data_IF_481529594761
#
_entry.id   IF_481529594761
#
_cell.length_a   1.000
_cell.length_b   1.000
_cell.length_c   1.000
_cell.angle_alpha   90.00
_cell.angle_beta   90.00
_cell.angle_gamma   90.00
#
_symmetry.space_group_name_H-M   'P 1'
#
loop_
_entity.id
_entity.type
_entity.pdbx_description
1 polymer ?
#
# COMPACT_ATOMS: atom_id res chain seq x y z
N UNK A 1 68.33 -4.28 -10.93
CA UNK A 1 67.42 -4.05 -12.37
C UNK A 1 65.87 -3.72 -11.70
N UNK A 2 65.09 -2.95 -12.10
CA UNK A 2 63.76 -2.37 -11.57
C UNK A 2 62.20 -3.28 -12.25
N UNK A 3 62.18 -3.63 -11.62
CA UNK A 3 60.54 -4.52 -11.22
C UNK A 3 59.75 -3.33 -12.20
N UNK A 4 59.23 -3.89 -13.55
CA UNK A 4 58.25 -3.53 -14.44
C UNK A 4 56.83 -3.62 -14.02
N UNK A 5 56.40 -1.85 -13.97
CA UNK A 5 54.67 -2.01 -12.87
C UNK A 5 53.79 -2.85 -14.04
N UNK A 6 53.11 -3.65 -13.72
CA UNK A 6 52.19 -3.53 -14.88
C UNK A 6 50.89 -3.00 -14.88
N UNK A 7 50.66 -1.93 -16.24
CA UNK A 7 50.03 -0.91 -15.82
C UNK A 7 47.86 -1.66 -15.94
N UNK A 8 47.62 -0.98 -15.48
CA UNK A 8 45.93 -1.51 -14.76
C UNK A 8 45.44 -1.78 -16.22
N UNK A 9 44.23 -2.75 -16.50
CA UNK A 9 43.22 -2.56 -17.70
C UNK A 9 41.90 -1.82 -17.70
N UNK A 10 42.32 -1.06 -18.94
CA UNK A 10 40.97 -0.28 -19.99
C UNK A 10 40.15 -0.62 -18.98
N UNK A 11 39.06 0.79 -19.33
CA UNK A 11 37.76 0.49 -19.62
C UNK A 11 37.16 -0.46 -20.65
N UNK A 12 37.81 -0.92 -21.44
CA UNK A 12 37.39 -1.49 -22.95
C UNK A 12 37.42 -3.06 -22.51
N UNK A 13 38.09 -3.69 -21.51
CA UNK A 13 38.32 -5.14 -21.02
C UNK A 13 37.46 -5.71 -20.82
N UNK A 14 36.19 -5.05 -20.49
CA UNK A 14 35.43 -5.60 -19.19
C UNK A 14 34.37 -6.46 -20.27
N UNK A 15 33.95 -7.89 -20.20
CA UNK A 15 33.28 -8.26 -21.03
C UNK A 15 31.60 -7.85 -20.88
N UNK A 16 30.90 -7.27 -21.69
CA UNK A 16 29.66 -6.95 -21.65
C UNK A 16 28.81 -7.80 -20.99
N UNK A 17 27.67 -7.19 -20.34
CA UNK A 17 26.82 -8.60 -19.91
C UNK A 17 25.85 -8.93 -20.44
N UNK A 18 25.39 -10.13 -20.53
CA UNK A 18 24.18 -10.75 -21.84
C UNK A 18 23.14 -9.10 -21.48
N UNK A 19 22.67 -9.17 -22.66
CA UNK A 19 21.49 -8.39 -22.89
C UNK A 19 20.06 -9.10 -22.00
N UNK A 20 19.62 -8.20 -21.42
CA UNK A 20 18.40 -8.52 -20.52
C UNK A 20 17.50 -9.07 -21.59
N UNK A 21 16.54 -10.17 -20.82
CA UNK A 21 15.12 -11.07 -22.11
C UNK A 21 14.24 -9.58 -22.05
N UNK A 22 13.66 -9.09 -23.32
CA UNK A 22 12.71 -8.06 -23.77
C UNK A 22 11.38 -8.28 -22.62
N UNK A 23 11.39 -7.28 -21.84
CA UNK A 23 10.22 -7.23 -21.09
C UNK A 23 8.61 -7.06 -22.11
N UNK A 24 7.69 -8.60 -22.20
CA UNK A 24 6.53 -8.81 -22.79
C UNK A 24 6.47 -7.11 -22.42
N UNK A 25 4.93 -6.38 -23.78
CA UNK A 25 4.88 -5.36 -24.05
C UNK A 25 3.43 -5.44 -22.08
N UNK A 26 3.65 -3.93 -22.22
CA UNK A 26 2.68 -3.96 -20.64
C UNK A 26 0.92 -3.74 -21.69
N UNK A 27 0.09 -5.33 -21.14
CA UNK A 27 -1.12 -5.31 -21.33
C UNK A 27 -2.10 -3.98 -20.72
N UNK A 28 -2.79 -3.55 -21.86
CA UNK A 28 -3.43 -2.49 -21.13
C UNK A 28 -4.36 -2.79 -19.89
N UNK A 29 -4.48 -2.32 -19.19
CA UNK A 29 -5.41 -2.55 -17.92
C UNK A 29 -6.75 -2.44 -18.65
N UNK A 30 -7.99 -3.50 -18.86
CA UNK A 30 -9.29 -3.20 -18.96
C UNK A 30 -9.78 -2.74 -17.97
N UNK A 31 -10.61 -1.95 -18.21
CA UNK A 31 -11.86 -1.89 -17.53
C UNK A 31 -12.02 -2.43 -16.37
N UNK A 32 -12.82 -2.18 -15.54
CA UNK A 32 -13.92 -2.84 -14.15
C UNK A 32 -15.15 -1.98 -14.79
N UNK A 33 -15.49 -3.26 -15.29
CA UNK A 33 -17.13 -3.09 -16.09
C UNK A 33 -17.99 -4.09 -14.11
N UNK A 34 -18.35 -2.83 -13.71
CA UNK A 34 -19.49 -3.62 -12.41
C UNK A 34 -20.61 -4.02 -12.97
N UNK A 35 -21.23 -4.98 -13.14
CA UNK A 35 -22.20 -5.62 -13.59
C UNK A 35 -22.46 -5.61 -12.07
N UNK A 36 -24.16 -4.93 -11.11
CA UNK A 36 -24.52 -5.28 -10.00
C UNK A 36 -25.71 -5.83 -10.19
N UNK A 37 -25.39 -7.45 -9.62
CA UNK A 37 -26.64 -8.33 -9.76
C UNK A 37 -26.18 -8.60 -8.44
N UNK A 38 -27.75 -8.70 -7.42
CA UNK A 38 -27.98 -9.41 -6.21
C UNK A 38 -26.98 -10.02 -5.37
N UNK A 39 -26.56 -9.47 -4.32
CA UNK A 39 -25.81 -10.66 -3.57
C UNK A 39 -24.16 -11.27 -3.56
N UNK A 40 -23.39 -10.79 -4.40
CA UNK A 40 -22.15 -11.05 -4.60
C UNK A 40 -21.21 -10.13 -5.51
N UNK A 41 -20.73 -8.84 -4.16
CA UNK A 41 -19.62 -8.14 -5.22
C UNK A 41 -18.41 -9.16 -5.35
N UNK A 42 -18.02 -9.29 -7.19
CA UNK A 42 -17.16 -10.05 -7.52
C UNK A 42 -15.82 -9.27 -8.18
N UNK A 43 -14.88 -9.06 -7.20
CA UNK A 43 -13.71 -8.26 -7.69
C UNK A 43 -12.73 -9.11 -8.50
N UNK A 44 -12.26 -9.02 -10.02
CA UNK A 44 -12.07 -9.64 -10.97
C UNK A 44 -10.90 -8.53 -11.11
N UNK A 45 -9.46 -9.15 -10.78
CA UNK A 45 -8.32 -8.11 -10.89
C UNK A 45 -7.21 -8.94 -12.53
N UNK A 46 -7.86 -10.27 -12.85
CA UNK A 46 -7.12 -10.80 -13.84
C UNK A 46 -8.00 -11.44 -14.87
N UNK A 47 -7.77 -11.36 -16.53
CA UNK A 47 -7.98 -12.40 -17.44
C UNK A 47 -8.81 -13.83 -16.96
N UNK A 48 -7.52 -14.39 -16.56
CA UNK A 48 -7.14 -15.47 -16.03
C UNK A 48 -7.84 -16.45 -15.16
N UNK A 49 -8.39 -17.45 -15.15
CA UNK A 49 -9.24 -17.48 -14.60
C UNK A 49 -8.87 -18.55 -13.05
N UNK A 50 -7.23 -18.49 -12.97
CA UNK A 50 -6.64 -19.57 -11.91
C UNK A 50 -6.09 -17.80 -11.35
N UNK A 51 -6.27 -16.54 -11.82
CA UNK A 51 -6.02 -15.24 -10.80
C UNK A 51 -7.14 -14.66 -10.55
N UNK A 52 -8.08 -15.10 -9.84
CA UNK A 52 -9.15 -14.39 -9.57
C UNK A 52 -9.21 -14.61 -7.97
N UNK A 53 -9.75 -13.40 -7.16
CA UNK A 53 -10.06 -13.47 -5.75
C UNK A 53 -11.00 -13.37 -5.91
N UNK A 54 -12.44 -14.17 -5.45
CA UNK A 54 -13.37 -14.12 -5.13
C UNK A 54 -13.26 -13.61 -3.53
N UNK A 55 -14.60 -12.84 -2.81
CA UNK A 55 -14.47 -12.57 -1.24
C UNK A 55 -15.80 -12.76 -1.62
N UNK A 56 -16.75 -13.10 -0.25
CA UNK A 56 -17.96 -12.48 0.39
C UNK A 56 -18.07 -11.76 1.20
N UNK A 57 -17.13 -11.26 1.69
CA UNK A 57 -17.11 -10.58 3.21
C UNK A 57 -15.84 -10.26 3.30
N UNK A 58 -15.98 -8.71 3.27
CA UNK A 58 -14.44 -7.69 3.29
C UNK A 58 -14.52 -7.01 4.70
N UNK A 59 -13.52 -6.96 5.09
CA UNK A 59 -13.34 -6.31 6.42
C UNK A 59 -12.57 -4.79 5.96
N UNK A 60 -12.99 -3.51 6.16
CA UNK A 60 -12.30 -2.22 5.54
C UNK A 60 -12.03 -1.37 7.49
N UNK A 61 -10.90 -0.74 7.30
CA UNK A 61 -10.55 -0.01 7.96
C UNK A 61 -10.03 1.34 7.10
N UNK A 62 -10.37 2.63 7.62
CA UNK A 62 -10.37 4.21 7.18
C UNK A 62 -9.48 4.78 8.36
N UNK A 63 -8.46 5.34 8.08
CA UNK A 63 -7.52 6.12 8.92
C UNK A 63 -7.19 7.10 7.66
N UNK A 64 -7.58 8.28 8.50
CA UNK A 64 -8.10 9.91 7.48
C UNK A 64 -7.07 10.91 8.51
N UNK A 65 -6.04 11.31 8.39
CA UNK A 65 -5.28 12.66 8.76
C UNK A 65 -5.43 13.82 8.13
N UNK A 66 -6.46 14.94 8.73
CA UNK A 66 -6.59 15.86 8.16
C UNK A 66 -6.36 17.30 8.70
N UNK A 67 -5.74 16.68 10.13
CA UNK A 67 -5.05 18.37 10.81
C UNK A 67 -3.78 17.75 11.08
N UNK A 68 -3.29 18.22 11.47
CA UNK A 68 -1.86 18.32 12.09
C UNK A 68 -1.22 19.14 13.26
N UNK A 69 -0.47 18.82 14.19
CA UNK A 69 -0.08 20.00 15.02
C UNK A 69 1.52 20.65 14.65
N UNK A 70 2.46 20.34 13.32
CA UNK A 70 2.77 20.54 12.96
C UNK A 70 2.57 21.80 11.92
N UNK A 71 3.30 22.91 11.99
CA UNK A 71 3.47 23.53 10.75
C UNK A 71 3.65 23.00 9.27
N UNK A 72 4.49 21.85 9.92
CA UNK A 72 4.86 21.26 8.32
C UNK A 72 4.11 21.08 7.04
N UNK A 73 2.49 20.88 7.94
CA UNK A 73 1.75 20.53 7.07
C UNK A 73 0.66 21.04 6.79
N UNK A 74 -0.27 21.31 5.72
CA UNK A 74 -1.24 22.21 5.32
C UNK A 74 -2.65 21.38 6.15
N UNK A 75 -3.45 22.16 6.30
CA UNK A 75 -5.10 20.67 6.86
C UNK A 75 -5.57 20.22 5.32
N UNK A 76 -5.73 18.84 5.27
CA UNK A 76 -6.34 18.45 4.60
C UNK A 76 -8.14 18.28 4.77
N UNK A 77 -9.28 19.30 4.57
CA UNK A 77 -10.61 18.86 5.47
C UNK A 77 -11.00 18.30 4.16
N UNK A 78 -10.59 18.01 3.23
CA UNK A 78 -11.88 17.47 2.12
C UNK A 78 -11.73 15.73 2.62
N UNK A 79 -10.85 15.43 3.27
CA UNK A 79 -10.88 13.94 3.29
C UNK A 79 -11.86 13.78 4.57
N UNK A 80 -12.48 14.57 5.16
CA UNK A 80 -14.05 14.26 5.94
C UNK A 80 -14.95 13.94 4.76
N UNK A 81 -15.03 14.04 3.93
CA UNK A 81 -15.97 14.11 2.85
C UNK A 81 -15.70 13.17 1.90
N UNK A 82 -14.36 12.44 1.96
CA UNK A 82 -14.28 11.26 1.45
C UNK A 82 -14.37 9.87 2.13
N UNK A 83 -14.43 10.24 3.40
CA UNK A 83 -14.29 9.28 4.80
C UNK A 83 -16.15 8.31 4.46
N UNK A 84 -16.82 9.87 4.31
CA UNK A 84 -18.10 9.90 4.39
C UNK A 84 -18.75 8.65 3.31
N UNK A 85 -18.05 9.27 2.01
CA UNK A 85 -18.36 8.66 0.77
C UNK A 85 -18.37 7.19 0.55
N UNK A 86 -16.48 7.05 0.96
CA UNK A 86 -16.34 5.52 1.54
C UNK A 86 -17.62 4.87 2.24
N UNK A 87 -17.55 5.44 3.44
CA UNK A 87 -18.60 4.35 4.22
C UNK A 87 -19.82 3.96 3.80
N UNK A 88 -20.31 4.83 2.85
CA UNK A 88 -21.36 4.57 2.18
C UNK A 88 -21.06 3.81 0.89
N UNK A 89 -19.93 4.05 0.11
CA UNK A 89 -19.49 2.87 -0.82
C UNK A 89 -19.39 1.26 -0.61
N UNK A 90 -18.42 1.32 0.47
CA UNK A 90 -17.55 0.13 0.71
C UNK A 90 -18.40 -1.16 1.31
N UNK A 91 -19.83 -0.82 2.06
CA UNK A 91 -20.61 -2.04 1.77
C UNK A 91 -21.52 -2.84 0.55
N UNK A 92 -21.48 -1.73 -0.36
CA UNK A 92 -22.04 -1.76 -1.63
C UNK A 92 -21.42 -2.32 -2.46
N UNK A 93 -20.03 -3.02 -2.24
CA UNK A 93 -18.54 -3.82 -3.06
C UNK A 93 -18.34 -4.74 -2.24
N UNK A 94 -19.41 -5.20 -0.76
CA UNK A 94 -18.80 -6.23 -0.20
C UNK A 94 -17.66 -6.05 1.58
N UNK A 95 -17.75 -4.49 1.10
CA UNK A 95 -16.48 -4.03 2.71
C UNK A 95 -17.43 -3.64 3.69
N UNK A 96 -17.21 -3.99 5.22
CA UNK A 96 -18.04 -3.79 6.46
C UNK A 96 -16.93 -2.88 6.78
N UNK A 97 -17.16 -1.44 7.69
CA UNK A 97 -16.57 -1.08 8.26
C UNK A 97 -15.94 -1.87 9.89
N UNK A 98 -14.91 -2.33 9.50
CA UNK A 98 -14.80 -3.30 10.28
C UNK A 98 -14.24 -2.64 12.13
N UNK A 99 -13.91 -0.98 11.82
CA UNK A 99 -13.65 0.11 13.11
C UNK A 99 -14.04 0.45 12.21
N UNK A 100 -14.85 2.12 13.38
CA UNK A 100 -15.08 3.01 12.95
C UNK A 100 -14.06 3.70 12.16
N UNK A 101 -14.02 4.62 11.17
CA UNK A 101 -12.79 5.59 10.64
C UNK A 101 -11.81 6.00 11.90
N UNK A 102 -10.95 6.13 11.62
CA UNK A 102 -10.30 6.97 13.16
C UNK A 102 -9.76 8.26 12.12
N UNK A 103 -9.54 9.20 12.84
CA UNK A 103 -9.51 10.60 11.97
C UNK A 103 -8.01 11.04 13.58
N UNK A 104 -6.98 11.74 12.58
CA UNK A 104 -5.87 12.29 13.12
C UNK A 104 -4.78 11.74 13.82
N UNK A 105 -4.38 10.59 13.28
CA UNK A 105 -3.30 9.60 13.80
C UNK A 105 -1.91 9.91 13.74
N UNK A 106 -1.09 10.23 15.15
CA UNK A 106 0.09 10.19 15.24
C UNK A 106 0.83 9.14 14.33
N UNK A 107 1.83 8.80 14.04
CA UNK A 107 2.60 7.70 13.50
C UNK A 107 2.27 6.62 14.33
N UNK A 108 2.87 6.29 15.40
CA UNK A 108 2.45 5.47 16.27
C UNK A 108 1.17 4.85 16.67
N UNK A 109 0.07 6.20 16.28
CA UNK A 109 -1.23 5.51 16.56
C UNK A 109 -1.66 4.69 15.29
N UNK A 110 -1.18 5.37 14.22
CA UNK A 110 -1.31 4.63 13.21
C UNK A 110 -1.03 3.13 12.82
N UNK A 111 0.43 3.15 13.20
CA UNK A 111 0.96 1.70 13.28
C UNK A 111 -0.06 0.74 14.42
N UNK A 112 -0.15 1.27 15.54
CA UNK A 112 -0.95 0.61 16.77
C UNK A 112 -2.45 0.10 15.89
N UNK A 113 -2.62 1.21 15.48
CA UNK A 113 -4.15 0.65 14.98
C UNK A 113 -4.49 -0.25 14.05
N UNK A 114 -3.53 -0.41 12.97
CA UNK A 114 -3.53 -1.59 11.76
C UNK A 114 -2.99 -2.95 12.25
N UNK A 115 -1.84 -3.14 13.22
CA UNK A 115 -2.07 -3.85 13.93
C UNK A 115 -2.92 -4.21 15.03
N UNK A 116 -3.54 -3.68 15.43
CA UNK A 116 -4.83 -4.14 16.52
C UNK A 116 -5.74 -4.65 15.25
N UNK A 117 -5.90 -4.01 14.45
CA UNK A 117 -6.89 -4.28 13.46
C UNK A 117 -6.39 -5.97 12.75
N UNK A 118 -5.01 -6.45 12.64
CA UNK A 118 -4.83 -7.87 12.31
C UNK A 118 -4.72 -8.59 13.10
N UNK A 119 -4.40 -8.37 14.43
CA UNK A 119 -4.41 -8.96 15.29
C UNK A 119 -6.44 -9.20 15.82
N UNK A 120 -6.82 -8.46 15.61
CA UNK A 120 -8.55 -8.87 16.08
C UNK A 120 -8.90 -9.39 15.06
N UNK A 121 -8.70 -9.36 13.37
CA UNK A 121 -9.06 -10.16 12.58
C UNK A 121 -8.42 -11.85 12.72
N UNK A 122 -7.41 -11.89 13.38
CA UNK A 122 -6.97 -13.19 13.96
C UNK A 122 -8.02 -14.33 14.83
N UNK A 123 -8.60 -13.48 15.67
CA UNK A 123 -9.78 -13.83 16.70
C UNK A 123 -11.18 -14.19 15.56
N UNK A 124 -11.73 -13.20 15.01
CA UNK A 124 -12.53 -13.16 14.36
C UNK A 124 -12.45 -14.87 13.49
N UNK A 125 -11.06 -15.46 13.12
CA UNK A 125 -11.13 -16.35 12.40
C UNK A 125 -11.45 -16.63 10.79
N UNK A 126 -11.99 -16.69 10.30
CA UNK A 126 -12.76 -17.18 9.19
C UNK A 126 -14.06 -16.04 8.70
N UNK A 127 -14.25 -15.09 9.30
CA UNK A 127 -15.44 -14.39 9.66
C UNK A 127 -15.17 -13.45 8.51
N UNK A 128 -13.70 -12.86 7.85
CA UNK A 128 -13.49 -12.28 6.86
C UNK A 128 -12.86 -12.77 5.66
N UNK A 129 -13.19 -12.93 4.48
CA UNK A 129 -12.24 -13.12 3.36
C UNK A 129 -11.53 -12.46 2.41
N UNK A 130 -11.62 -11.11 2.86
CA UNK A 130 -10.81 -10.01 2.44
C UNK A 130 -10.38 -8.83 3.62
N UNK A 131 -9.60 -8.30 3.19
CA UNK A 131 -9.11 -7.04 4.18
C UNK A 131 -8.56 -5.40 3.38
N UNK A 132 -9.52 -4.64 3.45
CA UNK A 132 -8.94 -3.32 3.11
C UNK A 132 -8.66 -2.20 4.00
N UNK A 133 -7.23 -1.62 3.26
CA UNK A 133 -6.67 -0.58 4.71
C UNK A 133 -6.55 0.82 3.68
N UNK A 134 -7.46 1.68 3.85
CA UNK A 134 -7.71 2.87 3.09
C UNK A 134 -7.02 4.04 4.34
N UNK A 135 -5.86 4.73 3.51
CA UNK A 135 -5.32 5.64 4.23
C UNK A 135 -5.06 7.44 3.51
N UNK A 136 -5.56 8.04 4.19
CA UNK A 136 -5.75 9.66 3.44
C UNK A 136 -5.09 10.47 4.39
N UNK A 137 -3.42 10.79 3.86
CA UNK A 137 -2.63 11.84 4.57
C UNK A 137 -1.86 12.15 3.98
N UNK A 138 -1.19 12.92 3.98
CA UNK A 138 0.28 13.71 3.48
C UNK A 138 1.05 12.39 3.39
N UNK A 139 1.53 12.15 2.35
CA UNK A 139 3.19 11.57 2.19
C UNK A 139 4.00 12.11 0.77
N UNK A 140 4.97 11.40 1.34
CA UNK A 140 5.77 11.09 0.22
C UNK A 140 6.51 9.97 -0.22
N UNK A 141 7.90 9.42 -1.00
CA UNK A 141 7.88 8.25 -1.43
C UNK A 141 7.73 7.00 -0.31
N UNK A 142 6.89 6.07 -0.68
CA UNK A 142 6.52 4.62 0.05
C UNK A 142 6.57 4.82 1.42
N UNK A 143 6.22 6.19 2.16
CA UNK A 143 5.91 6.59 3.52
C UNK A 143 4.34 7.43 3.44
N UNK A 144 3.78 7.63 4.47
CA UNK A 144 2.78 8.18 4.67
C UNK A 144 3.22 9.07 6.19
N UNK A 145 2.42 10.09 6.67
CA UNK A 145 2.69 10.71 7.72
C UNK A 145 1.71 10.95 8.80
N UNK A 146 2.30 10.43 9.89
CA UNK A 146 1.48 10.95 11.11
C UNK A 146 0.77 12.51 11.77
N UNK A 147 0.04 12.74 12.14
CA UNK A 147 -0.50 14.33 12.36
C UNK A 147 0.66 14.93 13.26
N UNK A 148 1.49 14.16 14.00
CA UNK A 148 2.83 14.71 14.61
C UNK A 148 4.35 14.67 13.49
N UNK A 149 3.82 14.34 12.39
CA UNK A 149 4.81 15.10 11.41
C UNK A 149 6.07 13.45 11.16
N UNK A 150 5.84 12.89 11.65
CA UNK A 150 6.68 11.52 11.59
C UNK A 150 5.95 10.78 10.59
N UNK A 151 6.92 9.66 10.11
CA UNK A 151 6.95 8.85 9.00
C UNK A 151 6.75 7.44 9.23
N UNK A 152 5.62 6.72 8.15
CA UNK A 152 5.31 5.97 8.47
C UNK A 152 5.79 4.88 7.34
N UNK A 153 6.80 3.99 7.17
CA UNK A 153 6.93 3.27 6.32
C UNK A 153 5.58 2.51 5.58
N UNK A 154 5.04 2.31 4.55
CA UNK A 154 3.86 1.45 3.95
C UNK A 154 4.00 0.34 4.30
N UNK A 155 5.22 -0.09 4.13
CA UNK A 155 5.89 -1.56 4.45
C UNK A 155 5.09 -2.12 5.75
N UNK A 156 5.50 -1.40 6.82
CA UNK A 156 5.26 -1.49 8.08
C UNK A 156 3.92 -2.07 8.18
N UNK A 157 2.75 -1.12 7.51
CA UNK A 157 1.20 -0.95 7.84
C UNK A 157 0.78 -2.22 7.14
N UNK A 158 1.56 -2.53 5.66
CA UNK A 158 0.83 -3.69 4.95
C UNK A 158 1.93 -5.10 5.77
N UNK A 159 2.68 -5.23 6.37
CA UNK A 159 3.40 -6.15 7.31
C UNK A 159 1.83 -6.58 8.10
N UNK A 160 1.64 -5.45 8.60
CA UNK A 160 0.03 -5.27 10.23
C UNK A 160 -0.46 -6.39 10.13
N UNK A 161 -1.14 -6.64 8.58
CA UNK A 161 -2.26 -7.26 7.50
C UNK A 161 -2.06 -8.76 7.23
N UNK A 162 -0.54 -9.15 7.49
CA UNK A 162 -0.18 -10.24 6.70
C UNK A 162 0.98 -11.05 8.17
N UNK A 163 1.60 -12.29 7.75
CA UNK A 163 2.31 -12.91 8.68
C UNK A 163 3.27 -12.24 8.80
N UNK A 164 4.00 -12.31 10.31
CA UNK A 164 3.68 -12.96 10.94
C UNK A 164 2.13 -12.38 11.98
N UNK A 165 1.56 -11.52 11.82
CA UNK A 165 0.79 -10.41 12.64
C UNK A 165 -0.63 -11.01 12.55
N UNK A 166 -1.03 -10.94 11.20
CA UNK A 166 -2.09 -11.59 10.85
C UNK A 166 -2.27 -13.06 9.74
N UNK A 167 -2.39 -13.63 10.34
CA UNK A 167 -2.67 -15.40 10.28
C UNK A 167 -3.55 -15.51 9.68
N UNK A 168 -4.90 -14.92 9.78
CA UNK A 168 -6.28 -14.68 9.42
C UNK A 168 -6.58 -14.64 7.90
N UNK A 169 -5.81 -13.72 7.37
CA UNK A 169 -5.84 -12.94 6.28
C UNK A 169 -4.77 -13.52 5.19
N UNK A 170 -3.63 -14.86 5.42
CA UNK A 170 -3.17 -15.52 4.38
C UNK A 170 -4.03 -16.13 3.90
N UNK A 171 -3.45 -16.02 2.81
CA UNK A 171 -3.78 -16.55 0.89
C UNK A 171 -5.37 -15.33 0.93
N UNK A 172 -5.81 -14.41 1.56
CA UNK A 172 -6.91 -13.86 1.39
C UNK A 172 -6.48 -12.37 0.58
N UNK A 173 -7.36 -11.90 -0.41
CA UNK A 173 -7.07 -10.40 -1.34
C UNK A 173 -6.69 -9.28 0.36
N UNK A 174 -5.42 -8.45 0.12
CA UNK A 174 -5.55 -7.77 1.02
C UNK A 174 -5.03 -6.35 -0.16
N UNK A 175 -6.03 -4.89 0.08
CA UNK A 175 -6.40 -4.49 -0.79
C UNK A 175 -5.92 -2.74 0.14
N UNK A 176 -5.25 -2.31 -0.33
CA UNK A 176 -4.40 -0.69 0.19
C UNK A 176 -4.49 0.52 -0.57
N UNK A 177 -5.46 1.21 -0.08
CA UNK A 177 -5.75 2.62 -0.90
C UNK A 177 -4.86 3.56 0.02
N UNK A 178 -4.55 4.18 -0.84
CA UNK A 178 -3.27 5.39 -0.77
C UNK A 178 -3.66 6.52 -1.45
N UNK A 179 -4.41 7.46 -0.44
CA UNK A 179 -4.41 8.95 -0.83
C UNK A 179 -3.32 9.56 -0.48
N UNK A 180 -2.37 9.74 -1.13
CA UNK A 180 -1.08 10.70 -0.24
C UNK A 180 -0.14 11.25 -1.48
N UNK A 181 0.67 12.05 -1.39
CA UNK A 181 1.16 12.90 -2.31
C UNK A 181 2.83 11.94 -2.40
N UNK A 182 3.16 11.57 -3.64
CA UNK A 182 3.85 10.76 -3.84
C UNK A 182 5.39 11.58 -4.49
N UNK A 183 5.65 12.64 -3.94
CA UNK A 183 6.34 13.36 -4.84
C UNK A 183 8.01 13.11 -4.47
N UNK A 184 8.74 14.33 -4.78
CA UNK A 184 9.81 13.74 -4.74
C UNK A 184 10.59 14.11 -3.56
N UNK A 185 11.85 13.25 -2.99
CA UNK A 185 12.26 13.45 -1.57
C UNK A 185 12.32 15.22 -1.26
N UNK A 186 12.04 15.79 -0.47
CA UNK A 186 12.22 17.19 0.50
C UNK A 186 13.29 16.75 0.86
N UNK A 187 14.39 17.46 0.82
CA UNK A 187 15.93 17.66 1.19
C UNK A 187 15.82 17.39 2.08
N UNK A 188 14.94 17.60 3.18
CA UNK A 188 15.13 17.18 4.85
C UNK A 188 15.10 15.76 5.01
N UNK A 189 14.91 14.54 4.27
CA UNK A 189 14.53 13.44 4.87
C UNK A 189 15.49 12.30 4.27
N UNK A 190 16.52 13.36 5.07
CA UNK A 190 18.08 12.45 4.73
C UNK A 190 18.56 11.38 5.63
N UNK A 191 17.40 11.09 6.59
CA UNK A 191 17.99 10.14 7.50
C UNK A 191 16.74 9.07 7.43
N UNK A 192 16.11 8.78 6.50
CA UNK A 192 15.18 7.53 6.16
C UNK A 192 15.85 7.13 5.12
N UNK A 193 17.00 5.24 5.44
CA UNK A 193 17.97 4.85 4.60
C UNK A 193 16.94 4.22 3.43
N UNK A 194 17.09 4.85 1.97
CA UNK A 194 16.35 3.85 1.13
C UNK A 194 15.97 2.94 0.86
N UNK A 195 14.98 2.19 1.50
CA UNK A 195 14.57 1.33 1.31
C UNK A 195 14.69 1.29 -0.27
N UNK A 196 15.07 0.05 -1.12
CA UNK A 196 14.76 -0.44 -1.85
C UNK A 196 13.58 -0.54 -2.49
N UNK A 197 12.96 0.53 -2.97
CA UNK A 197 11.33 -0.17 -2.92
C UNK A 197 10.77 -0.76 -4.26
N UNK A 198 11.08 -2.30 -3.99
CA UNK A 198 10.47 -2.85 -4.17
C UNK A 198 8.56 -3.00 -3.37
N UNK A 199 7.74 -2.71 -4.27
CA UNK A 199 6.08 -3.08 -3.68
C UNK A 199 6.82 -4.60 -3.56
N UNK A 200 6.04 -5.23 -2.16
CA UNK A 200 6.21 -6.39 -1.45
C UNK A 200 5.43 -7.32 -3.18
N UNK A 201 6.21 -8.11 -3.18
CA UNK A 201 6.07 -8.93 -4.04
C UNK A 201 5.20 -10.36 -3.53
N UNK A 202 4.34 -9.71 -3.07
CA UNK A 202 3.33 -10.65 -1.79
C UNK A 202 2.68 -11.19 -3.06
N UNK A 203 2.20 -12.29 -3.05
CA UNK A 203 0.74 -13.04 -3.45
C UNK A 203 0.13 -12.47 -2.48
N UNK A 204 -1.35 -11.93 -3.25
CA UNK A 204 -2.79 -11.44 -2.67
C UNK A 204 -2.59 -10.49 -2.11
N UNK A 205 -1.59 -9.25 -2.77
CA UNK A 205 -1.54 -7.62 -2.60
C UNK A 205 -2.51 -6.68 -3.98
N UNK A 206 -3.33 -5.64 -3.33
CA UNK A 206 -3.53 -5.14 -4.52
C UNK A 206 -2.94 -3.66 -4.04
N UNK A 207 -2.09 -2.98 -4.29
CA UNK A 207 -1.88 -1.39 -3.77
C UNK A 207 -2.82 -0.39 -5.03
N UNK A 208 -3.59 0.34 -4.61
CA UNK A 208 -4.06 1.76 -5.34
C UNK A 208 -3.60 3.06 -4.81
N UNK A 209 -3.06 3.95 -5.65
CA UNK A 209 -2.53 5.18 -5.15
C UNK A 209 -3.12 6.06 -5.85
N UNK A 210 -3.49 7.13 -5.58
CA UNK A 210 -4.67 8.25 -6.33
C UNK A 210 -3.60 9.03 -6.80
N UNK A 211 -2.31 9.04 -6.12
CA UNK A 211 -1.21 9.86 -6.81
C UNK A 211 -0.41 8.99 -7.54
N UNK A 212 0.31 9.95 -8.84
CA UNK A 212 1.04 9.18 -9.98
C UNK A 212 2.47 9.44 -9.06
N UNK A 213 3.58 8.80 -9.42
CA UNK A 213 4.67 9.20 -8.65
C UNK A 213 5.82 10.62 -9.65
N UNK A 214 5.80 11.15 -9.14
CA UNK A 214 6.53 12.26 -9.30
C UNK A 214 7.76 12.42 -10.27
#
# INVERSE_FOLDING_TARGET
MPLAQAKPPTSADRPQPPPLPRRPPARPLNRVVGAASEGMARLTLSPDEDDRYAFTKGAAVIIANTEWSSDRFSSLPGYRVDVERLSKILPKVGFELYRRPQFNLTAEEMQSFVRDVGLALNNDGDAYDAVMVVLLSHGSQDVIYGTDGEAVPLDDLYACVNRPHCLAMVKKPKLFIVQACRGHRSEDADSIPASTSSVPRQADYLYAFASPRG
#
